data_IF_085534615489
#
_entry.id   IF_085534615489
#
_cell.length_a   1.000
_cell.length_b   1.000
_cell.length_c   1.000
_cell.angle_alpha   90.00
_cell.angle_beta   90.00
_cell.angle_gamma   90.00
#
_symmetry.space_group_name_H-M   'P 1'
#
loop_
_entity.id
_entity.type
_entity.pdbx_description
1 polymer ?
#
# COMPACT_ATOMS: atom_id res chain seq x y z
N UNK A 1 2.82 -4.44 26.28
CA UNK A 1 3.15 -2.42 26.37
C UNK A 1 4.08 -2.39 25.81
N UNK A 2 5.38 -3.29 26.43
CA UNK A 2 6.72 -2.36 25.65
C UNK A 2 6.95 -3.27 24.05
N UNK A 3 6.53 -4.15 23.83
CA UNK A 3 6.65 -4.43 22.34
C UNK A 3 6.17 -3.89 21.45
N UNK A 4 4.92 -2.94 21.43
CA UNK A 4 4.22 -2.52 20.60
C UNK A 4 4.96 -1.44 19.73
N UNK A 5 5.94 -0.34 20.01
CA UNK A 5 7.28 0.60 19.62
C UNK A 5 8.15 -0.28 18.34
N UNK A 6 8.53 -1.05 18.88
CA UNK A 6 9.44 -2.14 18.00
C UNK A 6 8.72 -2.86 17.15
N UNK A 7 7.42 -3.70 17.23
CA UNK A 7 6.85 -3.97 16.11
C UNK A 7 6.29 -2.78 15.23
N UNK A 8 5.92 -1.80 15.72
CA UNK A 8 5.25 -0.85 14.66
C UNK A 8 6.12 -0.17 13.99
N UNK A 9 7.44 0.00 14.56
CA UNK A 9 9.18 0.26 14.02
C UNK A 9 8.98 -1.18 12.22
N UNK A 10 8.63 -2.16 13.15
CA UNK A 10 9.52 -3.11 12.27
C UNK A 10 8.59 -2.66 11.15
N UNK A 11 7.38 -2.94 11.08
CA UNK A 11 5.94 -2.66 9.91
C UNK A 11 6.20 -1.83 9.53
N UNK A 12 6.49 -0.52 9.76
CA UNK A 12 6.48 0.53 8.93
C UNK A 12 7.95 -0.25 8.21
N UNK A 13 9.40 -0.41 8.52
CA UNK A 13 10.30 -0.68 7.73
C UNK A 13 10.05 -1.73 6.80
N UNK A 14 9.35 -2.82 7.13
CA UNK A 14 8.66 -3.91 5.93
C UNK A 14 7.69 -2.86 4.82
N UNK A 15 7.18 -1.80 5.22
CA UNK A 15 6.66 -1.06 4.17
C UNK A 15 7.60 -0.28 3.22
N UNK A 16 8.31 0.53 3.99
CA UNK A 16 9.40 1.29 3.74
C UNK A 16 10.19 0.48 2.95
N UNK A 17 11.01 -0.64 2.76
CA UNK A 17 11.73 -1.42 2.09
C UNK A 17 11.64 -1.46 0.46
N UNK A 18 10.43 -1.07 -0.21
CA UNK A 18 10.24 -1.55 -1.45
C UNK A 18 10.24 -0.01 -2.00
N UNK A 19 11.04 1.37 -1.24
CA UNK A 19 11.33 2.37 -1.77
C UNK A 19 12.94 2.19 -3.03
N UNK A 20 13.50 1.33 -2.34
CA UNK A 20 14.72 0.95 -3.31
C UNK A 20 13.97 0.73 -4.78
N UNK A 21 12.64 -0.31 -4.84
CA UNK A 21 12.89 -0.97 -5.77
C UNK A 21 11.46 0.12 -6.52
N UNK A 22 11.04 0.71 -6.18
CA UNK A 22 10.43 2.03 -6.86
C UNK A 22 11.30 3.34 -7.15
N UNK A 23 12.50 3.77 -6.42
CA UNK A 23 13.33 4.30 -7.06
C UNK A 23 14.69 3.38 -8.13
N UNK A 24 14.44 2.14 -7.53
CA UNK A 24 15.35 2.00 -9.23
C UNK A 24 15.17 1.15 -10.71
N UNK A 25 13.77 1.19 -10.73
CA UNK A 25 12.99 0.45 -11.99
C UNK A 25 11.84 1.69 -12.14
N UNK A 26 11.68 1.53 -13.74
CA UNK A 26 10.59 2.68 -14.19
C UNK A 26 9.14 1.69 -13.95
N UNK A 27 9.56 0.33 -13.73
CA UNK A 27 8.00 -0.63 -12.93
C UNK A 27 8.18 -1.58 -11.93
N UNK A 28 7.41 -1.62 -11.23
CA UNK A 28 7.75 -3.05 -10.24
C UNK A 28 6.55 -3.23 -10.69
N UNK A 29 7.10 -5.28 -10.42
CA UNK A 29 6.32 -6.44 -10.60
C UNK A 29 5.27 -6.76 -9.85
N UNK A 30 3.75 -7.11 -10.71
CA UNK A 30 2.46 -6.62 -9.81
C UNK A 30 2.72 -7.98 -8.23
N UNK A 31 3.57 -8.72 -8.44
CA UNK A 31 3.81 -9.56 -7.44
C UNK A 31 4.30 -9.51 -6.54
N UNK A 32 5.25 -8.09 -6.35
CA UNK A 32 6.29 -7.35 -5.64
C UNK A 32 5.22 -6.24 -4.68
N UNK A 33 4.02 -5.94 -5.50
CA UNK A 33 3.39 -4.79 -5.40
C UNK A 33 2.41 -5.38 -3.97
N UNK A 34 1.53 -6.75 -4.69
CA UNK A 34 1.06 -7.72 -4.14
C UNK A 34 1.26 -8.00 -2.48
N UNK A 35 2.63 -8.21 -2.68
CA UNK A 35 3.63 -8.90 -1.54
C UNK A 35 3.73 -6.94 -0.53
N UNK A 36 3.99 -5.96 -1.12
CA UNK A 36 3.60 -4.55 -0.46
C UNK A 36 2.04 -4.39 -0.14
N UNK A 37 1.13 -4.36 -0.56
CA UNK A 37 -0.24 -4.53 0.14
C UNK A 37 -0.30 -5.33 0.93
N UNK A 38 0.49 -6.93 1.04
CA UNK A 38 0.12 -7.35 2.24
C UNK A 38 0.59 -6.86 3.95
N UNK A 39 2.19 -6.89 3.39
CA UNK A 39 2.94 -5.54 4.44
C UNK A 39 1.90 -4.03 5.11
N UNK A 40 1.54 -4.13 4.03
CA UNK A 40 0.59 -2.55 3.87
C UNK A 40 -0.79 -2.78 5.21
N UNK A 41 -0.91 -3.97 4.86
CA UNK A 41 -2.59 -4.40 5.70
C UNK A 41 -1.79 -5.00 7.60
N UNK A 42 -0.26 -5.48 6.99
CA UNK A 42 -0.03 -5.83 8.66
C UNK A 42 0.21 -4.57 10.00
N UNK A 43 0.71 -3.45 8.45
CA UNK A 43 1.06 -2.23 9.48
C UNK A 43 -0.34 -1.56 10.53
N UNK A 44 -1.15 -1.68 9.18
CA UNK A 44 -2.38 -1.07 9.46
C UNK A 44 -3.15 -1.97 10.35
N UNK A 45 -3.04 -2.81 10.70
CA UNK A 45 -3.77 -4.21 11.60
C UNK A 45 -3.12 -3.94 13.07
N UNK A 46 -1.77 -3.58 13.05
CA UNK A 46 -0.99 -3.14 14.06
C UNK A 46 -1.13 -1.78 14.78
N UNK A 47 -1.23 -0.78 13.84
CA UNK A 47 -2.14 0.50 14.12
C UNK A 47 -3.48 0.39 14.73
N UNK A 48 -4.14 -0.57 14.08
CA UNK A 48 -5.91 0.03 14.29
C UNK A 48 -5.75 -0.97 15.80
N UNK A 49 -4.92 -1.65 16.52
CA UNK A 49 -5.07 -2.92 17.00
C UNK A 49 -4.80 -2.00 18.77
N UNK A 50 -3.82 -0.57 18.46
CA UNK A 50 -3.25 0.17 19.46
C UNK A 50 -3.91 1.68 19.28
N UNK A 51 -5.33 1.60 18.36
CA UNK A 51 -5.27 3.39 17.94
C UNK A 51 -5.51 4.34 19.06
N UNK A 52 -6.04 3.81 19.79
CA UNK A 52 -6.67 4.35 20.92
C UNK A 52 -5.56 4.93 22.00
N UNK A 53 -4.26 4.12 21.69
CA UNK A 53 -3.02 4.84 22.70
C UNK A 53 -2.20 5.71 21.27
N UNK A 54 -2.41 6.03 20.37
CA UNK A 54 -1.54 6.56 19.16
C UNK A 54 -2.17 8.16 19.24
N UNK A 55 -3.39 8.57 19.56
CA UNK A 55 -3.50 9.77 19.45
C UNK A 55 -3.99 10.57 18.05
N UNK A 56 -3.47 11.84 17.63
CA UNK A 56 -4.19 12.15 16.90
C UNK A 56 -3.22 11.07 15.62
N UNK A 57 -1.81 12.02 15.65
CA UNK A 57 -0.71 11.17 14.82
C UNK A 57 -1.15 9.48 14.20
N UNK A 58 -1.43 9.08 15.39
CA UNK A 58 -2.00 7.18 14.52
C UNK A 58 -3.15 7.45 13.95
N UNK A 59 -4.00 8.30 14.20
CA UNK A 59 -5.61 8.38 13.01
C UNK A 59 -4.69 8.71 11.72
N UNK A 60 -4.10 9.38 11.94
CA UNK A 60 -3.38 10.54 10.20
C UNK A 60 -2.87 9.15 9.97
N UNK A 61 -1.80 8.89 10.57
CA UNK A 61 -0.77 7.63 9.91
C UNK A 61 -1.84 6.18 9.13
N UNK A 62 -2.25 6.17 9.79
CA UNK A 62 -4.00 5.08 9.66
C UNK A 62 -4.56 5.35 8.06
N UNK A 63 -5.02 6.88 8.37
CA UNK A 63 -5.62 7.77 6.90
C UNK A 63 -4.68 7.30 6.12
N UNK A 64 -3.46 7.81 5.91
CA UNK A 64 -2.74 7.61 4.85
C UNK A 64 -2.15 6.24 4.42
N UNK A 65 -2.13 5.53 5.03
CA UNK A 65 -2.05 3.93 4.67
C UNK A 65 -3.41 3.35 4.31
N UNK A 66 -4.53 3.97 4.55
CA UNK A 66 -5.72 3.59 3.60
C UNK A 66 -5.36 3.58 2.14
N UNK A 67 -5.17 5.02 2.58
CA UNK A 67 -5.59 5.91 1.27
C UNK A 67 -4.49 4.78 -0.07
N UNK A 68 -3.14 4.74 0.65
CA UNK A 68 -2.15 3.59 -0.16
C UNK A 68 -2.95 2.61 -0.15
N UNK A 69 -3.48 1.34 0.66
CA UNK A 69 -4.04 0.45 0.52
C UNK A 69 -5.38 0.50 -0.20
N UNK A 70 -5.92 1.11 -0.92
CA UNK A 70 -6.83 1.59 -1.58
C UNK A 70 -6.49 1.26 -3.05
N UNK A 71 -5.23 1.89 -3.55
CA UNK A 71 -5.27 2.29 -5.03
C UNK A 71 -4.25 0.48 -5.02
N UNK A 72 -3.93 0.31 -4.06
CA UNK A 72 -2.71 -1.31 -4.04
C UNK A 72 -3.45 -2.67 -4.24
N UNK A 73 -4.79 -1.77 -3.76
CA UNK A 73 -6.54 -2.92 -3.83
C UNK A 73 -6.63 -2.27 -5.16
N UNK A 74 -7.07 -1.64 -6.08
CA UNK A 74 -7.73 -1.77 -7.24
C UNK A 74 -6.92 -2.44 -8.17
N UNK A 75 -5.75 -1.90 -7.95
CA UNK A 75 -4.27 -2.47 -8.81
C UNK A 75 -4.34 -3.71 -9.14
N UNK A 76 -4.33 -4.64 -7.89
CA UNK A 76 -4.78 -5.75 -7.86
C UNK A 76 -6.25 -6.76 -8.38
N UNK A 77 -6.76 -6.14 -7.96
CA UNK A 77 -8.00 -6.34 -8.36
C UNK A 77 -8.44 -6.34 -9.87
N UNK A 78 -7.72 -4.98 -10.36
CA UNK A 78 -7.94 -5.18 -12.15
C UNK A 78 -6.80 -6.52 -12.75
N UNK A 79 -5.95 -6.48 -12.19
CA UNK A 79 -4.84 -7.70 -12.29
C UNK A 79 -5.03 -9.04 -12.60
N UNK A 80 -5.77 -9.39 -11.24
CA UNK A 80 -6.49 -10.56 -11.39
C UNK A 80 -7.71 -10.83 -12.48
N UNK A 81 -8.44 -9.49 -12.10
CA UNK A 81 -9.65 -9.54 -13.31
C UNK A 81 -8.78 -9.95 -14.96
N UNK A 82 -7.88 -9.33 -15.31
CA UNK A 82 -7.30 -9.29 -16.35
C UNK A 82 -6.60 -11.00 -16.78
N UNK A 83 -6.26 -11.13 -15.57
CA UNK A 83 -5.84 -13.11 -15.67
C UNK A 83 -6.50 -14.00 -16.24
N UNK A 84 -7.89 -13.76 -15.21
CA UNK A 84 -9.56 -14.57 -15.24
C UNK A 84 -9.77 -14.36 -17.11
N UNK A 85 -9.63 -13.67 -17.60
CA UNK A 85 -10.42 -13.08 -18.75
C UNK A 85 -9.39 -14.19 -20.22
N UNK A 86 -8.38 -13.49 -19.91
CA UNK A 86 -7.28 -14.48 -20.77
C UNK A 86 -7.55 -15.95 -20.77
N UNK A 87 -7.64 -16.38 -19.48
CA UNK A 87 -8.57 -18.25 -19.64
C UNK A 87 -9.87 -18.58 -20.36
N UNK A 88 -10.47 -17.50 -20.68
CA UNK A 88 -11.83 -17.49 -21.19
C UNK A 88 -12.17 -16.39 -22.68
N UNK A 89 -11.98 -17.31 -23.87
CA UNK A 89 -11.74 -16.62 -24.98
C UNK A 89 -13.53 -16.01 -25.57
N UNK A 90 -13.33 -15.37 -25.24
CA UNK A 90 -14.46 -14.05 -25.87
C UNK A 90 -14.07 -12.67 -26.32
N UNK A 91 -14.70 -12.53 -28.28
CA UNK A 91 -14.53 -10.95 -28.53
C UNK A 91 -15.54 -10.26 -27.77
N UNK A 92 -16.45 -10.92 -26.91
CA UNK A 92 -17.15 -9.58 -26.19
C UNK A 92 -16.66 -9.39 -24.82
N UNK A 93 -15.62 -9.40 -24.62
CA UNK A 93 -14.56 -9.26 -23.35
C UNK A 93 -13.67 -7.81 -23.88
N UNK A 94 -13.65 -7.78 -25.08
CA UNK A 94 -12.43 -7.07 -25.38
C UNK A 94 -12.56 -5.34 -25.05
N UNK A 95 -13.40 -4.40 -25.27
CA UNK A 95 -14.09 -3.44 -24.10
C UNK A 95 -13.64 -3.66 -22.85
N UNK A 96 -14.17 -4.70 -22.31
CA UNK A 96 -13.67 -4.70 -20.99
C UNK A 96 -11.95 -4.84 -20.45
N UNK A 97 -11.62 -5.36 -21.33
CA UNK A 97 -10.06 -5.78 -21.16
C UNK A 97 -9.05 -4.70 -20.97
N UNK A 98 -9.78 -3.80 -22.58
CA UNK A 98 -9.47 -2.51 -22.72
C UNK A 98 -8.78 -1.63 -21.58
N UNK A 99 -10.17 -1.23 -20.68
CA UNK A 99 -10.87 -0.44 -19.73
C UNK A 99 -9.72 -0.44 -18.33
N UNK A 100 -10.07 -1.97 -18.13
CA UNK A 100 -9.02 -2.94 -16.92
C UNK A 100 -7.81 -2.44 -17.13
N UNK A 101 -7.04 -2.11 -18.61
CA UNK A 101 -5.59 -2.01 -18.40
C UNK A 101 -5.59 -0.90 -18.81
N UNK A 102 -6.63 0.50 -18.97
CA UNK A 102 -6.38 1.77 -18.48
C UNK A 102 -6.41 2.14 -17.52
N UNK A 103 -7.52 1.48 -16.27
CA UNK A 103 -7.08 1.36 -14.87
C UNK A 103 -5.54 0.95 -14.04
N UNK A 104 -5.33 0.15 -14.70
CA UNK A 104 -3.57 -0.39 -13.98
C UNK A 104 -3.01 0.32 -14.93
N UNK A 105 -2.67 0.84 -16.12
CA UNK A 105 -1.46 1.89 -16.29
C UNK A 105 -1.90 3.48 -15.32
N UNK A 106 -2.91 3.56 -15.07
CA UNK A 106 -3.32 4.75 -14.32
C UNK A 106 -2.54 4.29 -13.26
N UNK A 107 -3.44 3.56 -12.17
CA UNK A 107 -2.55 3.16 -11.12
C UNK A 107 -1.45 2.90 -11.14
N UNK A 108 -0.57 2.35 -12.10
CA UNK A 108 0.84 2.12 -12.05
C UNK A 108 1.50 3.37 -11.79
N UNK A 109 1.37 4.49 -12.56
CA UNK A 109 1.71 5.59 -12.88
C UNK A 109 1.49 6.85 -11.04
N UNK A 110 0.58 6.66 -10.44
CA UNK A 110 -0.23 7.05 -9.42
C UNK A 110 0.42 6.37 -7.71
N UNK A 111 0.51 5.33 -7.80
CA UNK A 111 1.34 4.51 -6.36
C UNK A 111 2.52 4.83 -6.26
N UNK A 112 3.32 5.31 -6.99
CA UNK A 112 4.55 5.38 -6.90
C UNK A 112 4.49 7.14 -6.46
N UNK A 113 3.56 7.94 -6.28
CA UNK A 113 3.75 9.10 -6.03
C UNK A 113 3.03 9.21 -4.58
N UNK A 114 2.07 8.32 -4.32
CA UNK A 114 0.99 7.83 -3.25
C UNK A 114 2.31 7.50 -2.19
N UNK A 115 2.85 6.28 -2.44
CA UNK A 115 3.89 5.24 -1.64
C UNK A 115 5.01 6.31 -1.15
N UNK A 116 5.55 6.95 -2.12
CA UNK A 116 6.55 8.10 -2.07
C UNK A 116 6.13 9.16 -0.68
N UNK A 117 4.71 9.57 -0.68
CA UNK A 117 3.84 10.34 0.39
C UNK A 117 4.17 9.84 1.94
N UNK A 118 3.45 8.50 1.28
CA UNK A 118 3.55 7.57 2.63
C UNK A 118 4.73 7.47 3.12
N UNK A 119 5.99 7.34 2.98
CA UNK A 119 7.43 6.91 3.60
C UNK A 119 8.13 8.18 3.85
N UNK A 120 7.24 9.68 3.23
CA UNK A 120 7.97 10.72 3.44
C UNK A 120 8.44 11.06 5.19
N UNK A 121 9.00 12.27 4.97
CA UNK A 121 9.66 12.69 6.06
C UNK A 121 8.39 13.00 7.39
N UNK A 122 7.31 13.30 7.35
CA UNK A 122 6.29 14.09 7.85
C UNK A 122 5.30 12.65 8.44
N UNK A 123 4.98 11.35 7.33
CA UNK A 123 4.79 10.13 8.19
C UNK A 123 5.51 9.69 9.01
N UNK A 124 7.25 9.70 9.26
CA UNK A 124 7.77 9.49 9.89
C UNK A 124 7.66 9.94 11.29
N UNK A 125 7.52 11.29 11.33
CA UNK A 125 6.93 12.02 12.46
C UNK A 125 6.14 11.99 13.29
N UNK A 126 4.91 11.53 12.37
CA UNK A 126 3.77 10.96 12.78
C UNK A 126 3.74 9.56 13.69
N UNK A 127 4.86 8.85 13.01
CA UNK A 127 5.11 7.42 13.40
C UNK A 127 5.67 7.68 14.92
N UNK A 128 7.27 8.80 14.80
CA UNK A 128 8.01 8.75 15.89
C UNK A 128 7.01 9.40 16.97
N UNK A 129 5.96 10.32 17.17
CA UNK A 129 5.34 11.17 18.11
C UNK A 129 3.93 9.69 18.34
N UNK A 130 3.66 9.03 17.35
CA UNK A 130 2.45 8.38 17.96
C UNK A 130 3.25 6.95 18.77
N UNK A 131 4.41 6.98 18.69
CA UNK A 131 4.88 5.97 19.45
C UNK A 131 5.42 6.33 20.70
N UNK A 132 6.05 7.61 20.88
CA UNK A 132 6.27 8.76 21.66
C UNK A 132 5.29 8.53 23.44
N UNK A 133 3.75 8.26 22.73
CA UNK A 133 2.79 8.35 23.70
C UNK A 133 2.45 7.17 24.05
N UNK A 134 2.79 5.35 23.61
CA UNK A 134 3.08 4.58 24.38
C UNK A 134 3.59 3.95 25.60
#
# INVERSE_FOLDING_TARGET
RHVVPSLLMTRFASVRRYEILFAASATVPYETIHELRIDCKYLRYSLEFVEELLGAEGKALIQHLKELQDLLGDLNDAVVAMGRLQSKEAEAASSYIQQQQAVIDQLTNEIPHVFADFIAHHTRQELALAIARL
#
